data_IF_328371249675
#
_entry.id   IF_328371249675
#
_cell.length_a   1.000
_cell.length_b   1.000
_cell.length_c   1.000
_cell.angle_alpha   90.00
_cell.angle_beta   90.00
_cell.angle_gamma   90.00
#
_symmetry.space_group_name_H-M   'P 1'
#
loop_
_entity.id
_entity.type
_entity.pdbx_description
1 polymer ?
#
# COMPACT_ATOMS: atom_id res chain seq x y z
N UNK A 1 -35.64 -33.97 -17.54
CA UNK A 1 -35.47 -33.97 -15.98
C UNK A 1 -34.11 -33.93 -15.68
N UNK A 2 -33.43 -35.05 -15.61
CA UNK A 2 -32.19 -35.88 -14.96
C UNK A 2 -30.90 -35.43 -15.95
N UNK A 3 -31.17 -35.42 -17.29
CA UNK A 3 -30.05 -34.71 -18.20
C UNK A 3 -29.54 -33.31 -18.34
N UNK A 4 -30.83 -32.55 -18.15
CA UNK A 4 -30.27 -31.28 -17.78
C UNK A 4 -29.52 -30.38 -16.43
N UNK A 5 -29.63 -31.41 -15.13
CA UNK A 5 -29.43 -31.46 -14.23
C UNK A 5 -27.73 -31.35 -14.40
N UNK A 6 -27.62 -33.00 -15.27
CA UNK A 6 -25.69 -33.12 -14.72
C UNK A 6 -25.20 -31.85 -15.97
N UNK A 7 -25.66 -31.84 -16.80
CA UNK A 7 -25.49 -30.96 -17.73
C UNK A 7 -25.20 -29.01 -16.90
N UNK A 8 -26.32 -28.99 -16.02
CA UNK A 8 -26.38 -27.74 -15.29
C UNK A 8 -24.69 -27.84 -14.31
N UNK A 9 -24.66 -28.94 -13.73
CA UNK A 9 -23.82 -29.18 -13.30
C UNK A 9 -21.90 -28.96 -13.51
N UNK A 10 -22.27 -29.45 -14.47
CA UNK A 10 -21.40 -29.21 -15.44
C UNK A 10 -20.63 -27.71 -16.03
N UNK A 11 -21.31 -27.18 -16.41
CA UNK A 11 -21.68 -25.52 -16.64
C UNK A 11 -20.72 -25.22 -14.99
N UNK A 12 -21.45 -25.47 -14.11
CA UNK A 12 -20.91 -24.86 -12.94
C UNK A 12 -19.87 -25.24 -12.32
N UNK A 13 -19.41 -26.62 -12.53
CA UNK A 13 -18.01 -26.84 -12.24
C UNK A 13 -16.77 -26.25 -12.98
N UNK A 14 -17.24 -25.81 -14.45
CA UNK A 14 -16.38 -25.29 -15.36
C UNK A 14 -16.76 -23.52 -15.07
N UNK A 15 -17.42 -23.06 -14.82
CA UNK A 15 -17.41 -21.73 -13.90
C UNK A 15 -16.65 -21.57 -13.27
N UNK A 16 -16.75 -22.56 -11.75
CA UNK A 16 -15.88 -22.44 -10.92
C UNK A 16 -14.44 -22.76 -11.03
N UNK A 17 -14.09 -23.45 -11.76
CA UNK A 17 -12.61 -23.66 -11.90
C UNK A 17 -12.21 -22.92 -12.66
N UNK A 18 -12.55 -21.82 -13.70
CA UNK A 18 -12.09 -20.60 -14.24
C UNK A 18 -12.15 -19.50 -13.70
N UNK A 19 -13.29 -19.24 -12.66
CA UNK A 19 -12.97 -18.35 -11.65
C UNK A 19 -12.00 -18.24 -11.06
N UNK A 20 -11.72 -19.24 -10.30
CA UNK A 20 -10.31 -19.74 -9.66
C UNK A 20 -9.09 -19.77 -10.52
N UNK A 21 -9.15 -20.08 -11.77
CA UNK A 21 -7.75 -20.02 -12.68
C UNK A 21 -7.62 -18.53 -13.06
N UNK A 22 -8.65 -17.92 -12.99
CA UNK A 22 -8.59 -16.09 -13.49
C UNK A 22 -8.59 -15.36 -12.33
N UNK A 23 -9.04 -15.79 -11.12
CA UNK A 23 -8.82 -15.00 -9.96
C UNK A 23 -7.66 -14.18 -9.53
N UNK A 24 -6.51 -14.90 -9.59
CA UNK A 24 -5.11 -14.38 -9.87
C UNK A 24 -4.95 -13.03 -10.40
N UNK A 25 -5.03 -13.03 -11.62
CA UNK A 25 -4.60 -12.56 -12.74
C UNK A 25 -5.45 -10.98 -12.73
N UNK A 26 -6.49 -11.35 -12.45
CA UNK A 26 -7.40 -10.26 -11.71
C UNK A 26 -7.29 -9.66 -10.80
N UNK A 27 -6.97 -10.32 -9.92
CA UNK A 27 -6.61 -9.54 -8.40
C UNK A 27 -5.11 -8.44 -8.77
N UNK A 28 -3.99 -8.94 -9.55
CA UNK A 28 -3.31 -8.84 -9.67
C UNK A 28 -2.95 -7.20 -10.58
N UNK A 29 -4.38 -7.19 -11.80
CA UNK A 29 -3.94 -6.27 -12.33
C UNK A 29 -4.87 -5.48 -11.51
N UNK A 30 -5.46 -5.48 -11.04
CA UNK A 30 -6.33 -4.92 -10.01
C UNK A 30 -5.90 -3.83 -8.53
N UNK A 31 -4.89 -4.95 -8.15
CA UNK A 31 -3.95 -4.04 -7.61
C UNK A 31 -2.83 -3.11 -7.75
N UNK A 32 -2.14 -3.87 -8.84
CA UNK A 32 -1.44 -2.88 -9.99
C UNK A 32 -2.02 -1.15 -10.36
N UNK A 33 -3.58 -1.15 -10.47
CA UNK A 33 -4.30 0.03 -10.92
C UNK A 33 -4.44 0.58 -9.77
N UNK A 34 -4.72 0.23 -8.13
CA UNK A 34 -4.78 1.05 -7.23
C UNK A 34 -3.67 1.37 -7.08
N UNK A 35 -2.28 0.80 -6.99
CA UNK A 35 -1.30 1.10 -6.41
C UNK A 35 -0.60 2.77 -7.34
N UNK A 36 -0.75 2.07 -9.04
CA UNK A 36 -0.49 3.17 -9.39
C UNK A 36 -1.18 4.86 -9.52
N UNK A 37 -2.50 4.51 -9.17
CA UNK A 37 -3.58 5.74 -8.74
C UNK A 37 -2.72 6.64 -7.10
N UNK A 38 -2.20 5.32 -6.37
CA UNK A 38 -2.07 6.08 -5.12
C UNK A 38 -0.38 6.84 -5.08
N UNK A 39 0.47 6.05 -6.05
CA UNK A 39 1.84 6.68 -6.22
C UNK A 39 1.19 7.98 -7.54
N UNK A 40 0.56 8.36 -8.44
CA UNK A 40 0.44 8.89 -8.81
C UNK A 40 -0.40 10.72 -8.29
N UNK A 41 -1.34 10.30 -7.41
CA UNK A 41 -1.83 11.03 -6.14
C UNK A 41 -0.51 11.59 -5.72
N UNK A 42 -0.18 10.62 -4.22
CA UNK A 42 1.17 11.52 -4.15
C UNK A 42 2.07 12.39 -4.69
N UNK A 43 2.88 11.77 -5.95
CA UNK A 43 3.23 12.37 -6.78
C UNK A 43 3.11 13.90 -7.12
N UNK A 44 1.83 13.71 -7.13
CA UNK A 44 1.08 14.98 -7.84
C UNK A 44 1.11 16.36 -6.59
N UNK A 45 1.10 15.49 -5.27
CA UNK A 45 0.49 16.31 -4.25
C UNK A 45 2.22 16.90 -4.14
N UNK A 46 3.33 16.17 -4.27
CA UNK A 46 4.61 16.66 -3.78
C UNK A 46 5.17 17.43 -5.17
N UNK A 47 4.43 17.49 -6.06
CA UNK A 47 5.12 18.32 -7.24
C UNK A 47 4.34 19.77 -7.05
N UNK A 48 3.58 19.65 -6.71
CA UNK A 48 2.73 21.07 -6.24
C UNK A 48 3.19 21.81 -4.79
N UNK A 49 3.86 21.35 -4.20
CA UNK A 49 4.55 21.15 -3.39
C UNK A 49 5.57 22.59 -3.17
N UNK A 50 5.36 23.40 -2.22
CA UNK A 50 6.44 24.77 -1.93
C UNK A 50 8.01 24.04 -1.16
N UNK A 51 8.87 24.34 -1.65
CA UNK A 51 10.14 23.91 -1.37
C UNK A 51 10.24 23.97 0.45
N UNK A 52 10.22 24.80 0.77
CA UNK A 52 9.52 25.51 2.48
C UNK A 52 8.83 24.26 3.04
N UNK A 53 8.12 23.90 2.34
CA UNK A 53 6.86 23.06 3.19
C UNK A 53 7.39 21.86 3.11
N UNK A 54 8.09 21.48 2.13
CA UNK A 54 9.49 20.48 2.04
C UNK A 54 10.55 19.93 2.38
N UNK A 55 11.05 21.03 3.10
CA UNK A 55 11.80 20.85 4.09
C UNK A 55 11.61 20.95 5.26
N UNK A 56 10.28 21.74 5.61
CA UNK A 56 9.44 21.26 6.56
C UNK A 56 9.23 19.30 7.41
N UNK A 57 8.66 19.17 6.60
CA UNK A 57 8.18 17.67 6.15
C UNK A 57 9.24 16.46 6.57
N UNK A 58 10.79 16.98 5.99
CA UNK A 58 11.22 16.11 6.19
C UNK A 58 12.40 16.50 7.45
N UNK A 59 12.39 17.49 7.46
CA UNK A 59 12.67 18.17 9.57
C UNK A 59 12.16 17.70 10.08
N UNK A 60 10.77 17.44 10.18
CA UNK A 60 9.93 16.95 11.20
C UNK A 60 10.61 15.11 10.65
N UNK A 61 10.36 14.36 9.85
CA UNK A 61 10.79 13.03 9.74
C UNK A 61 12.04 12.68 10.22
N UNK A 62 13.33 13.63 10.74
CA UNK A 62 14.56 13.71 10.60
C UNK A 62 14.33 13.75 12.53
N UNK A 63 13.60 14.63 13.11
CA UNK A 63 13.71 15.04 13.99
C UNK A 63 12.68 13.76 14.90
N UNK A 64 12.02 13.30 14.27
CA UNK A 64 11.28 12.36 14.76
C UNK A 64 11.96 10.85 14.87
N UNK A 65 12.90 10.56 14.01
CA UNK A 65 13.72 9.47 13.86
C UNK A 65 14.71 9.39 14.57
N UNK A 66 15.49 10.16 15.40
CA UNK A 66 16.32 11.15 16.02
C UNK A 66 15.46 11.12 17.59
N UNK A 67 14.51 11.26 17.86
CA UNK A 67 13.93 10.76 19.08
C UNK A 67 13.50 9.23 19.69
N UNK A 68 12.99 8.64 18.73
CA UNK A 68 13.37 7.45 18.53
C UNK A 68 14.72 6.30 18.93
N UNK A 69 15.73 7.07 18.43
CA UNK A 69 17.17 6.25 18.83
C UNK A 69 17.30 6.02 20.05
N UNK A 70 16.88 6.87 20.89
CA UNK A 70 16.97 6.88 22.53
C UNK A 70 16.33 6.47 22.97
N UNK A 71 15.33 6.24 22.75
CA UNK A 71 13.85 5.72 23.12
C UNK A 71 13.78 3.87 23.60
N UNK A 72 13.76 3.66 24.85
CA UNK A 72 13.43 2.08 25.29
C UNK A 72 12.38 1.83 24.89
N UNK A 73 11.69 0.47 23.95
CA UNK A 73 10.28 0.34 23.98
C UNK A 73 10.22 1.09 22.73
N UNK A 74 10.80 1.21 21.79
CA UNK A 74 10.56 1.68 20.30
C UNK A 74 9.54 1.45 19.31
N UNK A 75 9.76 -0.16 19.55
CA UNK A 75 8.61 -0.93 18.61
C UNK A 75 7.85 -1.16 19.50
N UNK A 76 7.14 -0.78 20.50
CA UNK A 76 6.18 -0.72 21.79
C UNK A 76 4.83 0.88 21.50
N UNK A 77 4.49 1.10 20.01
CA UNK A 77 3.65 2.68 20.28
C UNK A 77 2.70 2.40 21.27
N UNK A 78 2.07 3.84 21.76
CA UNK A 78 0.68 3.91 22.87
C UNK A 78 0.37 4.55 20.99
N UNK A 79 -1.36 4.41 21.34
CA UNK A 79 -2.26 5.05 20.42
C UNK A 79 -1.80 6.60 19.83
N UNK A 80 -1.73 7.27 20.88
CA UNK A 80 -1.32 9.08 21.06
C UNK A 80 0.35 8.75 19.35
N UNK A 81 1.17 7.68 19.86
CA UNK A 81 2.53 7.10 19.28
C UNK A 81 2.07 7.29 17.89
N UNK A 82 1.58 6.07 17.66
CA UNK A 82 1.17 5.34 16.41
C UNK A 82 0.22 6.97 15.69
N UNK A 83 -0.48 7.58 16.45
CA UNK A 83 -1.13 8.34 15.49
C UNK A 83 -0.18 9.77 14.90
N UNK A 84 1.32 9.76 16.11
CA UNK A 84 2.18 10.77 15.47
C UNK A 84 2.96 10.08 13.92
N UNK A 85 3.29 9.01 14.75
CA UNK A 85 4.01 8.26 13.19
C UNK A 85 3.26 8.21 12.17
N UNK A 86 1.73 7.73 11.55
CA UNK A 86 1.32 8.04 10.69
C UNK A 86 1.08 9.22 10.26
N UNK A 87 0.95 9.98 10.93
CA UNK A 87 1.35 11.87 10.14
C UNK A 87 2.30 11.92 9.75
N UNK A 88 3.70 11.24 10.03
CA UNK A 88 5.29 11.60 9.54
C UNK A 88 5.18 11.29 7.94
N UNK A 89 5.31 12.15 6.77
CA UNK A 89 5.47 11.92 5.75
C UNK A 89 4.15 11.65 4.47
N UNK A 90 2.90 11.90 5.82
CA UNK A 90 1.69 11.61 4.71
C UNK A 90 1.56 13.25 4.22
N UNK A 91 1.74 13.56 2.66
CA UNK A 91 1.44 14.29 2.04
C UNK A 91 0.22 14.25 1.86
N UNK A 92 0.20 12.87 0.97
CA UNK A 92 -1.58 13.37 0.19
C UNK A 92 -2.93 13.26 1.39
N UNK A 93 -2.71 12.27 2.61
CA UNK A 93 -3.28 12.27 3.05
C UNK A 93 -3.94 10.96 2.80
N UNK A 94 -3.37 10.10 2.34
CA UNK A 94 -4.20 8.96 1.71
C UNK A 94 -2.76 7.58 2.69
N UNK A 95 -1.90 8.27 3.48
CA UNK A 95 -1.21 7.46 4.30
C UNK A 95 0.20 6.45 3.57
N UNK A 96 0.28 7.21 2.28
CA UNK A 96 1.61 6.81 1.31
C UNK A 96 2.57 7.61 1.98
N UNK A 97 3.58 7.31 2.94
CA UNK A 97 5.07 7.88 3.03
C UNK A 97 6.15 8.04 1.42
N UNK A 98 5.91 7.19 0.49
CA UNK A 98 6.99 7.16 -0.85
C UNK A 98 6.28 6.15 -1.60
N UNK A 99 7.41 5.82 -2.34
CA UNK A 99 7.66 4.69 -3.13
C UNK A 99 8.69 4.09 -3.27
N UNK A 100 9.08 2.90 -3.98
CA UNK A 100 10.20 2.24 -4.73
C UNK A 100 9.94 1.61 -5.95
N UNK A 101 10.86 2.82 -6.78
CA UNK A 101 10.98 1.87 -8.06
C UNK A 101 12.04 0.84 -8.10
N UNK A 102 11.92 0.25 -9.05
CA UNK A 102 12.60 -0.87 -9.47
C UNK A 102 12.67 -1.15 -11.11
N UNK A 103 13.25 0.15 -11.71
CA UNK A 103 12.74 -0.20 -13.35
C UNK A 103 13.28 -1.32 -14.09
N UNK A 104 14.20 -1.95 -13.41
CA UNK A 104 14.68 -3.24 -14.10
C UNK A 104 13.65 -4.45 -14.05
N UNK A 105 12.61 -4.17 -13.50
CA UNK A 105 11.70 -5.08 -13.34
C UNK A 105 10.11 -4.50 -13.65
N UNK A 106 10.08 -3.08 -13.99
CA UNK A 106 8.84 -2.68 -13.85
C UNK A 106 8.11 -2.47 -13.01
N UNK A 107 8.65 -2.16 -11.52
CA UNK A 107 8.57 -2.61 -10.79
C UNK A 107 8.23 -1.02 -9.42
N UNK A 108 6.72 -0.27 -9.70
CA UNK A 108 6.73 0.32 -8.31
C UNK A 108 5.90 -0.11 -7.45
N UNK A 109 6.23 0.78 -6.65
CA UNK A 109 5.29 0.01 -5.17
C UNK A 109 4.92 1.23 -4.19
N UNK A 110 3.82 1.50 -3.67
CA UNK A 110 3.57 2.36 -2.73
C UNK A 110 4.51 2.14 -0.98
N UNK A 111 5.10 2.98 -0.47
CA UNK A 111 5.43 2.75 0.98
C UNK A 111 4.45 3.08 1.60
N UNK A 112 3.27 2.45 2.58
CA UNK A 112 2.83 2.99 3.70
C UNK A 112 3.65 2.57 5.31
N UNK A 113 2.84 3.49 5.87
CA UNK A 113 3.25 3.21 7.28
C UNK A 113 2.35 1.66 8.17
N UNK A 114 3.19 0.99 8.80
CA UNK A 114 3.58 -0.08 9.18
C UNK A 114 3.29 -1.01 8.52
N UNK A 115 3.38 -2.71 9.17
CA UNK A 115 3.82 -3.89 8.57
C UNK A 115 2.06 -4.91 8.80
N UNK A 116 0.86 -3.79 8.68
CA UNK A 116 -0.17 -4.54 9.01
C UNK A 116 -0.37 -5.54 7.30
N UNK A 117 -0.68 -7.17 7.52
CA UNK A 117 -1.25 -7.76 6.49
C UNK A 117 -1.74 -7.04 5.43
N UNK A 118 -3.05 -6.13 5.38
CA UNK A 118 -3.43 -5.60 4.30
C UNK A 118 -2.48 -4.94 3.91
N UNK A 119 -1.95 -3.90 4.09
CA UNK A 119 -0.30 -3.03 3.69
C UNK A 119 0.78 -4.35 2.83
N UNK A 120 1.01 -5.40 3.58
CA UNK A 120 2.15 -6.28 2.57
C UNK A 120 1.91 -7.02 2.04
N UNK A 121 0.31 -7.23 1.49
CA UNK A 121 0.28 -7.20 0.65
C UNK A 121 -0.11 -6.90 -0.77
N UNK A 122 0.00 -5.58 -0.61
CA UNK A 122 0.03 -5.20 -1.79
C UNK A 122 0.96 -3.60 -1.52
N UNK A 123 1.71 -3.85 -1.20
CA UNK A 123 2.91 -2.84 -0.82
C UNK A 123 4.00 -2.93 0.08
N UNK A 124 4.74 -1.91 -0.18
CA UNK A 124 5.99 -1.68 1.45
C UNK A 124 5.86 -1.25 2.60
N UNK A 125 5.96 -2.17 3.48
CA UNK A 125 5.46 -1.58 4.95
C UNK A 125 6.54 -0.89 5.61
N UNK A 126 6.36 0.08 6.08
CA UNK A 126 7.69 0.68 6.61
C UNK A 126 7.13 0.40 8.24
N UNK A 127 8.49 0.25 9.16
CA UNK A 127 8.43 -0.07 10.37
C UNK A 127 9.17 1.09 11.26
#
# INVERSE_FOLDING_TARGET
MKKHLSTLAMILVLLVGLSLMLYPTVSDRWNAMHQSRAISSSSEAVSGMENTRYDELLAQAQAYNAALTNREGRFMMTDEERAVYESVLDVSGTGIMGYVEIPRIDCSLPIYHGTSEGVLQIAVGHI
#
